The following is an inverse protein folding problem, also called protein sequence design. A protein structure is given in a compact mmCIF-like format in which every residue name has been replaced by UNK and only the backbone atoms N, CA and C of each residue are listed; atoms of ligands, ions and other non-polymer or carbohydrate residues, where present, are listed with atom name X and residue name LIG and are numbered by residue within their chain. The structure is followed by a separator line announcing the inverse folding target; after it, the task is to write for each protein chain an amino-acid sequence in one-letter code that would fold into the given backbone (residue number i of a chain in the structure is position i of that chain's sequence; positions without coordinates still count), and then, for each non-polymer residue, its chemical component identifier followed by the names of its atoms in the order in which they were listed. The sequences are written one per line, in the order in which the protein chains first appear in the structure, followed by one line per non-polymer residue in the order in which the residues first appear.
data_IF_166467236203
#
_entry.id   IF_166467236203
#
_cell.length_a   1.000
_cell.length_b   1.000
_cell.length_c   1.000
_cell.angle_alpha   90.00
_cell.angle_beta   90.00
_cell.angle_gamma   90.00
#
_symmetry.space_group_name_H-M   'P 1'
#
loop_
_entity.id
_entity.type
_entity.pdbx_description
1 polymer ?
#
# COMPACT_ATOMS: atom_id res chain seq x y z
N UNK A 1 13.08 -7.09 -9.62
CA UNK A 1 12.61 -7.06 -8.02
C UNK A 1 13.45 -6.63 -6.68
N UNK A 2 14.07 -8.10 -6.79
CA UNK A 2 15.05 -8.25 -5.60
C UNK A 2 16.50 -7.23 -5.88
N UNK A 3 17.07 -7.71 -7.05
CA UNK A 3 18.08 -7.08 -7.55
C UNK A 3 17.65 -5.44 -7.11
N UNK A 4 17.01 -5.23 -7.89
CA UNK A 4 16.45 -3.53 -8.18
C UNK A 4 16.36 -2.62 -6.94
N UNK A 5 15.67 -3.59 -5.83
CA UNK A 5 15.73 -3.04 -4.83
C UNK A 5 16.68 -2.47 -3.62
N UNK A 6 18.13 -4.30 -3.73
CA UNK A 6 19.14 -4.04 -2.76
C UNK A 6 20.03 -3.05 -3.54
N UNK A 7 20.33 -2.88 -4.82
CA UNK A 7 21.02 -1.54 -5.59
C UNK A 7 20.81 -0.26 -4.98
N UNK A 8 18.68 -0.21 -5.16
CA UNK A 8 18.71 1.33 -4.44
C UNK A 8 18.98 1.59 -2.97
N UNK A 9 18.58 0.20 -2.40
CA UNK A 9 19.50 0.66 -0.80
C UNK A 9 21.01 0.79 -1.00
N UNK A 10 21.61 0.32 -1.45
CA UNK A 10 23.09 0.63 -1.65
C UNK A 10 23.31 2.13 -1.93
N UNK A 11 22.43 3.04 -3.03
CA UNK A 11 22.15 4.13 -3.21
C UNK A 11 22.10 4.63 -2.37
N UNK A 12 21.22 4.40 -1.43
CA UNK A 12 21.16 4.88 -0.19
C UNK A 12 21.51 5.23 0.69
N UNK A 13 22.61 4.20 1.00
CA UNK A 13 24.00 4.27 1.88
C UNK A 13 22.62 3.43 3.30
N UNK A 14 21.89 2.85 2.83
CA UNK A 14 21.27 2.14 3.66
C UNK A 14 21.33 0.41 3.68
N UNK A 15 22.13 -0.22 2.34
CA UNK A 15 22.11 -1.59 2.77
C UNK A 15 22.51 -2.44 4.21
N UNK A 16 23.23 -1.28 4.82
CA UNK A 16 24.27 -2.22 6.18
C UNK A 16 23.20 -1.70 7.20
N UNK A 17 22.24 -0.53 7.60
CA UNK A 17 21.32 -0.23 8.22
C UNK A 17 20.18 -1.27 8.27
N UNK A 18 20.00 -1.80 7.33
CA UNK A 18 18.40 -2.91 7.17
C UNK A 18 18.39 -4.09 6.75
N UNK A 19 18.03 -4.77 7.50
CA UNK A 19 17.77 -6.78 6.76
C UNK A 19 15.93 -6.62 5.95
N UNK A 20 16.79 -7.08 5.04
CA UNK A 20 15.57 -7.49 3.86
C UNK A 20 15.24 -8.39 3.74
N UNK A 21 14.15 -8.86 4.57
CA UNK A 21 13.27 -10.67 4.24
C UNK A 21 12.41 -10.31 3.25
N UNK A 22 12.35 -11.02 2.27
CA UNK A 22 11.51 -11.45 1.11
C UNK A 22 10.66 -12.53 1.28
N UNK A 23 9.18 -12.27 1.41
CA UNK A 23 8.14 -13.59 1.92
C UNK A 23 7.31 -13.42 0.49
N UNK A 24 7.74 -14.95 0.12
CA UNK A 24 6.99 -15.67 -1.32
C UNK A 24 5.52 -16.14 -0.74
N UNK A 25 4.68 -15.20 -1.29
CA UNK A 25 2.91 -15.18 -1.51
C UNK A 25 2.14 -16.14 -2.18
N UNK A 26 1.74 -16.92 -2.55
CA UNK A 26 0.75 -17.68 -3.62
C UNK A 26 0.21 -16.44 -4.71
N UNK A 27 0.26 -16.75 -5.96
CA UNK A 27 0.07 -15.68 -6.80
C UNK A 27 -1.95 -15.44 -6.92
N UNK A 28 -2.12 -14.34 -7.37
CA UNK A 28 -3.19 -14.42 -6.90
C UNK A 28 -3.96 -14.50 -5.92
N UNK A 29 -3.14 -13.79 -4.74
CA UNK A 29 -3.44 -13.78 -2.85
C UNK A 29 -3.43 -12.56 -2.65
N UNK A 30 -4.39 -11.91 -2.55
CA UNK A 30 -4.84 -9.93 -2.66
C UNK A 30 -4.66 -10.06 -0.97
N UNK A 31 -5.36 -11.30 -0.27
CA UNK A 31 -5.46 -10.60 1.14
C UNK A 31 -3.58 -11.11 1.79
N UNK A 32 -2.76 -11.29 0.75
CA UNK A 32 -1.58 -10.59 1.10
C UNK A 32 -1.16 -9.71 1.15
N UNK A 33 -1.55 -9.00 0.31
CA UNK A 33 -1.19 -7.43 -0.33
C UNK A 33 -1.55 -6.67 0.69
N UNK A 34 -0.77 -5.66 1.28
CA UNK A 34 -0.97 -4.71 1.71
C UNK A 34 -1.79 -3.38 0.91
N UNK A 35 -1.11 -3.55 -0.17
CA UNK A 35 -2.17 -2.30 -1.26
C UNK A 35 -2.97 -2.44 -1.49
N UNK A 36 -3.62 -3.33 -1.71
CA UNK A 36 -5.22 -4.26 -1.96
C UNK A 36 -5.91 -3.79 -0.75
N UNK A 37 -5.39 -3.60 0.49
CA UNK A 37 -6.44 -3.19 1.32
C UNK A 37 -6.61 -1.55 1.94
N UNK A 38 -5.15 -1.14 1.20
CA UNK A 38 -5.56 0.41 1.04
C UNK A 38 -6.07 1.06 -0.16
N UNK A 39 -6.28 0.30 -1.24
CA UNK A 39 -6.99 0.51 -2.64
C UNK A 39 -8.38 0.22 -2.20
N UNK A 40 -8.71 -0.54 -1.33
CA UNK A 40 -10.38 -1.19 -1.05
C UNK A 40 -10.68 0.12 0.21
N UNK A 41 -10.06 0.70 0.88
CA UNK A 41 -10.33 1.78 1.87
C UNK A 41 -10.73 3.32 1.34
N UNK A 42 -9.59 3.41 -0.02
CA UNK A 42 -9.83 4.14 -0.61
C UNK A 42 -11.01 4.67 -1.82
N UNK A 43 -11.55 3.60 -2.19
CA UNK A 43 -12.69 3.17 -3.11
C UNK A 43 -13.58 3.57 -1.87
N UNK A 44 -13.95 2.54 -0.89
CA UNK A 44 -14.66 3.20 0.14
C UNK A 44 -15.19 3.92 0.42
N UNK A 45 -13.75 5.45 0.88
CA UNK A 45 -13.95 6.56 1.64
C UNK A 45 -14.24 7.40 0.21
N UNK A 46 -13.73 7.12 -0.67
CA UNK A 46 -13.34 8.58 -1.96
C UNK A 46 -14.10 8.06 -2.79
N UNK A 47 -13.98 6.95 -3.48
CA UNK A 47 -14.80 6.87 -4.96
C UNK A 47 -16.55 5.85 -5.28
N UNK A 48 -16.33 5.24 -4.19
CA UNK A 48 -17.78 4.92 -3.96
C UNK A 48 -18.99 5.46 -4.43
N UNK A 49 -19.38 6.68 -4.16
CA UNK A 49 -19.90 7.50 -4.06
C UNK A 49 -19.44 8.83 -5.98
N UNK A 50 -18.70 8.24 -6.95
CA UNK A 50 -18.58 9.11 -8.06
C UNK A 50 -19.42 9.27 -8.74
N UNK A 51 -19.78 10.40 -9.37
CA UNK A 51 -20.94 10.38 -10.40
C UNK A 51 -20.77 10.13 -11.84
N UNK A 52 -21.82 10.10 -12.11
CA UNK A 52 -21.62 9.58 -13.56
C UNK A 52 -20.68 10.33 -14.63
N UNK A 53 -19.39 10.46 -15.40
CA UNK A 53 -19.29 11.10 -16.21
C UNK A 53 -17.65 11.76 -15.80
N UNK A 54 -17.72 11.51 -14.44
CA UNK A 54 -16.44 11.87 -13.49
C UNK A 54 -15.03 11.22 -14.96
N UNK A 55 -13.75 11.98 -15.24
CA UNK A 55 -12.67 11.78 -16.15
C UNK A 55 -11.86 11.42 -15.04
N UNK A 56 -10.42 11.17 -15.38
CA UNK A 56 -9.50 10.55 -14.47
C UNK A 56 -8.93 11.34 -13.82
N UNK A 57 -8.66 12.73 -14.74
CA UNK A 57 -8.28 13.47 -14.08
C UNK A 57 -8.59 14.39 -12.90
N UNK A 58 -9.79 14.04 -13.09
CA UNK A 58 -10.85 14.58 -12.12
C UNK A 58 -10.68 13.57 -10.48
N UNK A 59 -10.89 12.48 -10.76
CA UNK A 59 -9.93 11.64 -9.93
C UNK A 59 -8.66 11.63 -8.96
N UNK A 60 -7.87 12.14 -10.17
CA UNK A 60 -6.28 12.54 -9.84
C UNK A 60 -6.81 13.61 -8.77
N UNK A 61 -7.06 14.69 -9.22
CA UNK A 61 -7.39 16.04 -8.16
C UNK A 61 -8.20 15.45 -6.72
N UNK A 62 -8.90 14.94 -7.03
CA UNK A 62 -9.30 14.57 -5.61
C UNK A 62 -8.40 14.03 -4.62
N UNK A 63 -8.10 12.69 -5.48
CA UNK A 63 -6.92 12.06 -4.83
C UNK A 63 -6.01 12.81 -4.19
N UNK A 64 -5.59 13.89 -4.72
CA UNK A 64 -4.52 14.92 -4.18
C UNK A 64 -4.91 15.71 -3.31
N UNK A 65 -5.70 16.51 -3.46
CA UNK A 65 -6.12 17.24 -2.65
C UNK A 65 -6.97 16.40 -1.18
N UNK A 66 -7.36 15.16 -0.79
CA UNK A 66 -7.81 14.76 0.12
C UNK A 66 -6.66 14.06 0.93
N UNK A 67 -5.74 13.66 0.21
CA UNK A 67 -3.72 13.46 0.83
C UNK A 67 -2.95 15.01 1.43
N UNK A 68 -3.25 15.57 0.95
CA UNK A 68 -3.00 17.14 1.29
C UNK A 68 -3.49 17.71 2.99
N UNK A 69 -4.73 17.04 3.26
CA UNK A 69 -4.98 17.48 4.62
C UNK A 69 -5.45 16.37 5.58
N UNK A 70 -5.42 14.88 5.11
CA UNK A 70 -5.80 13.40 5.19
C UNK A 70 -5.27 12.39 5.01
N UNK A 71 -4.99 12.17 6.80
CA UNK A 71 -4.39 10.55 6.59
C UNK A 71 -5.12 9.65 6.30
N UNK A 72 -4.99 8.89 4.91
CA UNK A 72 -6.11 7.45 4.72
C UNK A 72 -6.25 6.55 6.10
N UNK A 73 -5.10 6.30 6.37
CA UNK A 73 -5.02 5.05 7.63
C UNK A 73 -3.99 5.82 9.05
N UNK A 74 -3.62 5.73 9.83
CA UNK A 74 -2.59 6.10 10.87
C UNK A 74 -1.58 5.08 10.71
N UNK A 75 -0.52 5.05 11.28
CA UNK A 75 0.71 4.32 11.70
C UNK A 75 0.41 2.80 12.00
N UNK A 76 -0.40 3.23 13.20
CA UNK A 76 -1.09 1.76 14.40
C UNK A 76 -2.00 1.16 12.99
N UNK A 77 -2.57 1.58 12.48
CA UNK A 77 -4.12 0.75 11.41
C UNK A 77 -3.58 0.08 10.57
N UNK A 78 -1.95 0.21 9.77
CA UNK A 78 -1.12 0.02 8.83
C UNK A 78 -0.01 -0.74 9.42
N UNK A 79 0.06 -0.99 10.76
CA UNK A 79 0.93 -2.18 11.32
C UNK A 79 -0.08 -2.88 11.65
N UNK A 80 -1.33 -3.01 12.06
CA UNK A 80 -2.10 -4.06 12.36
C UNK A 80 -2.93 -4.73 11.04
N UNK A 81 -2.77 -4.05 9.80
CA UNK A 81 -3.05 -4.75 8.53
C UNK A 81 -1.96 -5.72 8.43
N UNK A 82 -0.40 -5.14 8.68
CA UNK A 82 0.83 -5.96 8.19
C UNK A 82 0.91 -7.05 9.45
N UNK A 83 0.38 -6.92 10.49
CA UNK A 83 0.38 -8.21 11.27
C UNK A 83 -0.47 -9.28 11.36
N UNK A 84 -2.05 -8.78 10.85
CA UNK A 84 -2.66 -9.74 9.86
C UNK A 84 -2.55 -10.39 9.16
N UNK A 85 -1.97 -10.13 8.41
CA UNK A 85 -1.18 -10.28 6.63
C UNK A 85 -0.21 -11.42 7.04
N UNK A 86 0.95 -11.31 7.97
CA UNK A 86 1.72 -12.11 8.57
C UNK A 86 0.88 -13.52 9.49
N UNK A 87 0.00 -13.43 10.05
CA UNK A 87 -0.95 -14.35 10.61
C UNK A 87 -1.93 -14.97 9.98
N UNK A 88 -1.91 -14.49 8.48
CA UNK A 88 -2.87 -15.53 7.94
C UNK A 88 -1.30 -16.16 6.74
N UNK A 89 -0.04 -15.87 6.58
CA UNK A 89 1.16 -16.84 6.23
C UNK A 89 1.34 -17.18 6.44
N UNK A 90 1.39 -17.56 8.24
CA UNK A 90 1.99 -18.62 9.27
C UNK A 90 0.96 -19.30 10.03
N UNK A 91 -0.38 -19.65 9.38
CA UNK A 91 -0.93 -20.39 9.63
C UNK A 91 -1.24 -22.09 8.66
#
# INVERSE_FOLDING_TARGET
MRTQLLAHLVELKMSDKIVVDFIDTPSYSPNFNLAEYIIHLLRMKLLHNLPLGVNMEQIQYKLEKYFEFNQLQTAQQIQNIIHHIYALVNC
#
